data_IF_465040204888
#
_entry.id   IF_465040204888
#
_cell.length_a   1.000
_cell.length_b   1.000
_cell.length_c   1.000
_cell.angle_alpha   90.00
_cell.angle_beta   90.00
_cell.angle_gamma   90.00
#
_symmetry.space_group_name_H-M   'P 1'
#
loop_
_entity.id
_entity.type
_entity.pdbx_description
1 polymer ?
#
# COMPACT_ATOMS: atom_id res chain seq x y z
N UNK A 1 19.43 13.04 -1.39
CA UNK A 1 18.48 12.36 -0.52
C UNK A 1 17.63 12.06 -1.33
N UNK A 2 16.90 10.77 -1.40
CA UNK A 2 15.78 10.86 -2.86
C UNK A 2 15.14 11.42 -2.25
N UNK A 3 14.31 11.86 -3.33
CA UNK A 3 13.05 13.06 -3.13
C UNK A 3 11.97 12.54 -3.68
N UNK A 4 10.93 12.53 -3.27
CA UNK A 4 9.15 12.47 -3.81
C UNK A 4 7.92 13.43 -4.36
N UNK A 5 7.51 13.51 -4.83
CA UNK A 5 6.25 14.68 -4.78
C UNK A 5 5.21 12.72 -3.85
N UNK A 6 4.81 13.41 -2.96
CA UNK A 6 3.20 12.74 -2.35
C UNK A 6 2.20 13.57 -2.89
N UNK A 7 1.16 13.03 -2.70
CA UNK A 7 -0.06 13.61 -3.10
C UNK A 7 -1.13 13.46 -1.92
N UNK A 8 -1.49 14.79 -1.91
CA UNK A 8 -2.76 14.34 -0.47
C UNK A 8 -2.31 13.32 0.84
N UNK A 9 -1.44 13.36 0.93
CA UNK A 9 -1.02 12.14 2.06
C UNK A 9 -1.94 12.27 3.35
N UNK A 10 -2.67 11.36 3.69
CA UNK A 10 -3.60 10.72 4.80
C UNK A 10 -2.85 10.27 5.78
N UNK A 11 -2.40 9.11 5.77
CA UNK A 11 -1.46 8.21 7.13
C UNK A 11 0.36 7.50 6.68
N UNK A 12 0.36 7.21 7.78
CA UNK A 12 1.35 6.75 7.82
C UNK A 12 1.68 5.15 8.66
N UNK A 13 1.92 4.19 8.00
CA UNK A 13 2.37 2.79 9.15
C UNK A 13 3.55 2.57 8.78
N UNK A 14 4.09 2.47 10.36
CA UNK A 14 6.08 1.85 10.51
C UNK A 14 5.65 0.79 10.42
N UNK A 15 6.62 -0.12 9.76
CA UNK A 15 7.09 -1.43 10.08
C UNK A 15 7.20 -1.98 11.21
N UNK A 16 6.81 -2.83 12.32
CA UNK A 16 7.16 -3.24 13.41
C UNK A 16 8.71 -3.32 13.88
N UNK A 17 9.48 -4.13 13.06
CA UNK A 17 10.99 -4.43 13.09
C UNK A 17 11.91 -4.39 11.91
N UNK A 18 11.82 -3.17 11.53
CA UNK A 18 12.69 -2.26 10.13
C UNK A 18 12.25 -0.99 10.62
N UNK A 19 13.24 -0.46 9.56
CA UNK A 19 13.33 1.32 9.61
C UNK A 19 12.41 1.78 8.01
N UNK A 20 11.33 1.06 7.71
CA UNK A 20 10.40 1.26 6.73
C UNK A 20 9.41 1.76 7.19
N UNK A 21 9.32 2.70 6.49
CA UNK A 21 7.53 3.44 7.01
C UNK A 21 6.96 3.35 5.16
N UNK A 22 5.43 2.83 5.43
CA UNK A 22 4.87 3.01 4.56
C UNK A 22 3.93 4.69 4.42
N UNK A 23 3.84 4.88 3.23
CA UNK A 23 3.11 6.20 2.89
C UNK A 23 1.56 5.83 2.01
N UNK A 24 0.30 6.36 2.89
CA UNK A 24 -0.98 6.06 2.45
C UNK A 24 -1.31 8.16 1.78
N UNK A 25 -1.37 7.63 0.45
CA UNK A 25 -1.43 9.03 -0.43
C UNK A 25 -2.88 8.72 -0.97
N UNK A 26 -3.72 9.73 -2.11
CA UNK A 26 -4.61 9.56 -3.02
C UNK A 26 -4.02 9.13 -4.28
N UNK A 27 -3.37 8.33 -4.22
CA UNK A 27 -3.08 7.54 -5.78
C UNK A 27 -3.13 6.63 -5.62
N UNK A 28 -3.04 5.52 -7.34
CA UNK A 28 -2.93 4.09 -6.88
C UNK A 28 -2.00 3.56 -6.55
N UNK A 29 -1.37 3.84 -6.12
CA UNK A 29 0.09 3.14 -5.37
C UNK A 29 0.32 3.75 -3.87
N UNK A 30 0.93 2.26 -3.18
CA UNK A 30 1.79 2.99 -1.98
C UNK A 30 3.17 2.77 -2.11
N UNK A 31 3.57 4.05 -1.23
CA UNK A 31 5.14 4.16 -1.31
C UNK A 31 5.61 3.01 -0.07
N UNK A 32 7.00 3.00 0.20
CA UNK A 32 7.56 2.98 1.21
C UNK A 32 8.78 3.57 1.31
N UNK A 33 9.23 3.99 2.41
CA UNK A 33 10.29 4.79 3.02
C UNK A 33 11.26 4.07 4.03
N UNK A 34 12.41 4.04 3.42
CA UNK A 34 13.29 3.45 4.48
C UNK A 34 14.07 4.71 5.17
N UNK A 35 13.67 5.21 6.02
CA UNK A 35 14.09 6.62 6.84
C UNK A 35 15.43 6.56 7.53
N UNK A 36 16.32 5.28 7.57
CA UNK A 36 17.69 5.72 7.69
C UNK A 36 18.37 6.07 6.64
N UNK A 37 18.35 5.19 5.94
CA UNK A 37 18.99 5.12 4.59
C UNK A 37 18.40 6.33 3.18
N UNK A 38 16.97 6.76 3.66
CA UNK A 38 16.13 7.60 2.69
C UNK A 38 16.15 7.62 1.78
N UNK A 39 16.15 6.23 0.87
CA UNK A 39 15.08 5.33 0.12
C UNK A 39 13.38 5.19 -0.30
N UNK A 40 13.07 5.81 -1.03
CA UNK A 40 11.48 5.79 -1.70
C UNK A 40 11.61 4.87 -2.71
N UNK A 41 10.86 3.92 -2.49
CA UNK A 41 10.22 2.78 -3.72
C UNK A 41 8.48 2.65 -4.00
N UNK A 42 8.27 2.73 -4.61
CA UNK A 42 6.84 1.70 -4.53
C UNK A 42 6.34 0.29 -3.75
N UNK A 43 5.81 0.24 -3.32
CA UNK A 43 5.33 -0.81 -2.24
C UNK A 43 4.18 -1.59 -3.14
N UNK A 44 3.31 -0.83 -3.73
CA UNK A 44 2.00 -1.66 -4.25
C UNK A 44 1.57 -0.94 -5.16
N UNK A 45 0.85 -1.57 -5.98
CA UNK A 45 0.22 -1.05 -7.24
C UNK A 45 1.22 -0.49 -8.58
N UNK A 46 -0.07 -0.83 -9.13
CA UNK A 46 0.30 -0.48 -10.51
C UNK A 46 0.35 0.86 -11.47
N UNK A 47 -0.51 1.61 -10.52
CA UNK A 47 -0.61 2.93 -11.13
C UNK A 47 -2.09 2.96 -11.75
N UNK A 48 -2.61 1.95 -11.29
CA UNK A 48 -4.13 1.72 -12.24
C UNK A 48 -5.08 1.62 -10.93
N UNK A 49 -6.28 2.26 -11.03
CA UNK A 49 -7.55 2.57 -10.05
C UNK A 49 -7.61 1.18 -10.03
N UNK A 50 -8.20 0.24 -8.95
CA UNK A 50 -9.18 -0.67 -8.93
C UNK A 50 -8.20 -2.03 -7.45
N UNK A 51 -8.93 -3.04 -7.11
CA UNK A 51 -8.55 -3.67 -6.44
C UNK A 51 -8.61 -5.33 -7.11
N UNK A 52 -7.13 -5.64 -6.93
CA UNK A 52 -7.14 -6.98 -7.74
C UNK A 52 -6.18 -7.73 -6.81
N UNK A 53 -5.81 -8.91 -6.47
CA UNK A 53 -5.00 -9.85 -6.02
C UNK A 53 -4.22 -10.30 -7.08
N UNK A 54 -2.99 -10.33 -6.39
CA UNK A 54 -1.94 -10.42 -7.27
C UNK A 54 -0.45 -11.01 -7.07
N UNK A 55 0.20 -11.99 -7.82
CA UNK A 55 1.15 -12.58 -7.21
C UNK A 55 2.52 -11.66 -6.90
N UNK A 56 2.51 -10.44 -7.51
CA UNK A 56 3.78 -9.38 -7.60
C UNK A 56 2.95 -8.07 -6.85
N UNK A 57 3.01 -6.99 -5.80
CA UNK A 57 2.29 -5.98 -5.02
C UNK A 57 2.46 -4.76 -5.83
N UNK A 58 3.52 -4.72 -6.82
CA UNK A 58 4.08 -4.02 -7.93
C UNK A 58 3.03 -4.07 -9.30
N UNK A 59 2.16 -4.92 -9.03
CA UNK A 59 1.45 -5.03 -10.45
C UNK A 59 -0.03 -5.05 -9.85
N UNK A 60 -0.44 -5.17 -8.39
CA UNK A 60 -1.55 -5.10 -8.36
C UNK A 60 -2.23 -4.02 -8.21
N UNK A 61 -3.54 -3.88 -8.80
CA UNK A 61 -4.68 -2.44 -9.01
C UNK A 61 -5.15 -2.35 -7.40
N UNK A 62 -4.60 -0.89 -7.07
CA UNK A 62 -5.25 -0.39 -5.64
C UNK A 62 -6.24 1.12 -5.81
N UNK A 63 -6.87 1.17 -5.11
CA UNK A 63 -7.25 2.69 -5.36
C UNK A 63 -7.68 3.58 -4.28
N UNK A 64 -6.66 4.59 -4.80
CA UNK A 64 -6.56 5.60 -3.18
C UNK A 64 -6.79 5.60 -2.17
N UNK A 65 -5.48 4.85 -1.78
CA UNK A 65 -4.65 4.48 -0.32
C UNK A 65 -5.26 5.07 0.96
N UNK A 66 -6.06 5.23 1.74
CA UNK A 66 -6.33 6.05 2.91
C UNK A 66 -5.21 5.50 3.94
N UNK A 67 -5.41 4.25 4.08
CA UNK A 67 -4.99 4.27 5.87
C UNK A 67 -4.46 3.02 5.67
N UNK A 68 -4.30 2.45 6.82
CA UNK A 68 -3.84 0.47 6.97
C UNK A 68 -2.84 0.53 7.78
N UNK A 69 -2.78 -0.70 8.26
CA UNK A 69 -1.98 -1.27 9.23
C UNK A 69 -1.33 -2.63 8.91
N UNK A 70 0.18 -2.62 10.04
CA UNK A 70 0.60 -3.79 9.71
C UNK A 70 0.07 -4.86 10.63
N UNK A 71 -0.02 -6.12 9.45
CA UNK A 71 -0.65 -7.52 9.92
C UNK A 71 0.70 -8.26 11.16
N UNK A 72 1.28 -7.81 11.82
CA UNK A 72 2.38 -7.86 12.67
C UNK A 72 3.35 -7.96 11.59
N UNK A 73 4.23 -8.93 11.41
CA UNK A 73 5.64 -9.64 10.62
C UNK A 73 5.04 -9.90 9.21
N UNK A 74 3.53 -10.27 9.06
CA UNK A 74 2.93 -11.15 7.65
C UNK A 74 2.97 -10.05 6.52
N UNK A 75 2.83 -8.93 7.15
CA UNK A 75 2.79 -7.89 5.68
C UNK A 75 1.93 -6.35 6.53
N UNK A 76 0.91 -6.09 5.47
CA UNK A 76 0.10 -4.98 5.77
C UNK A 76 -1.08 -4.96 4.86
N UNK A 77 -2.27 -4.44 5.70
CA UNK A 77 -3.76 -4.64 5.86
C UNK A 77 -3.85 -2.76 4.49
N UNK A 78 -4.27 -2.81 3.58
CA UNK A 78 -4.74 -1.76 2.76
C UNK A 78 -5.98 -1.41 2.99
N UNK A 79 -6.17 -0.24 3.24
CA UNK A 79 -7.69 0.55 2.77
C UNK A 79 -7.36 1.96 1.90
N UNK A 80 -8.57 1.84 1.35
CA UNK A 80 -8.55 3.09 0.36
C UNK A 80 -10.10 2.43 -0.16
N UNK A 81 -10.23 3.45 -1.30
CA UNK A 81 -11.63 3.80 -1.71
C UNK A 81 -12.40 2.61 -2.26
N UNK A 82 -13.79 2.31 -1.60
CA UNK A 82 -14.21 0.97 -1.40
C UNK A 82 -13.40 -0.10 -1.59
N UNK A 83 -12.48 -0.60 -1.00
CA UNK A 83 -12.18 -1.70 -0.87
C UNK A 83 -10.93 -1.91 0.10
N UNK A 84 -10.38 -3.09 0.27
CA UNK A 84 -9.48 -3.40 1.31
C UNK A 84 -8.86 -4.36 0.90
N UNK A 85 -7.24 -4.66 0.93
CA UNK A 85 -6.12 -5.52 0.45
C UNK A 85 -5.08 -5.48 1.39
N UNK A 86 -4.18 -6.76 1.23
CA UNK A 86 -3.67 -7.30 2.08
C UNK A 86 -1.83 -7.54 1.55
N UNK A 87 -0.98 -7.11 1.54
CA UNK A 87 0.29 -7.51 1.15
C UNK A 87 1.09 -8.63 1.90
N UNK A 88 1.38 -9.66 1.56
CA UNK A 88 2.40 -10.51 2.55
C UNK A 88 3.91 -10.56 2.10
N UNK A 89 4.46 -10.61 3.10
CA UNK A 89 6.19 -10.12 2.71
C UNK A 89 7.06 -11.69 2.51
N UNK A 90 6.45 -12.69 3.29
CA UNK A 90 6.42 -14.03 2.63
C UNK A 90 7.09 -14.80 1.24
N UNK A 91 5.96 -14.13 0.76
CA UNK A 91 5.44 -14.65 -0.68
C UNK A 91 5.30 -13.42 -1.53
N UNK A 92 5.44 -12.17 -0.92
CA UNK A 92 5.54 -10.99 -1.89
C UNK A 92 4.21 -11.05 -2.93
N UNK A 93 2.72 -11.28 -1.84
CA UNK A 93 1.86 -11.42 -2.98
C UNK A 93 0.75 -10.25 -2.50
N UNK A 94 -0.26 -10.06 -2.90
CA UNK A 94 -1.64 -9.09 -2.37
C UNK A 94 -2.86 -9.93 -2.74
N UNK A 95 -3.44 -9.88 -1.86
CA UNK A 95 -4.42 -10.29 -1.75
C UNK A 95 -6.14 -9.34 -1.64
N UNK A 96 -6.82 -8.87 -2.66
CA UNK A 96 -8.02 -8.24 -2.68
C UNK A 96 -9.46 -8.81 -2.61
N UNK A 97 -9.72 -7.98 -1.40
CA UNK A 97 -11.55 -8.40 -1.13
C UNK A 97 -12.25 -6.93 -1.72
N UNK A 98 -12.46 -6.78 -3.23
CA UNK A 98 -13.42 -5.57 -3.36
C UNK A 98 -14.66 -5.28 -2.63
N UNK A 99 -14.75 -4.25 -1.97
CA UNK A 99 -16.03 -4.33 -1.59
C UNK A 99 -17.13 -4.76 -1.89
N UNK A 100 -18.34 -5.41 -1.61
CA UNK A 100 -19.28 -5.50 -2.57
C UNK A 100 -19.85 -4.21 -3.27
N UNK A 101 -19.91 -3.57 -4.20
CA UNK A 101 -20.69 -2.85 -4.42
C UNK A 101 -21.84 -1.93 -3.67
N UNK A 102 -21.55 -0.82 -2.84
CA UNK A 102 -22.70 -0.52 -2.18
C UNK A 102 -23.01 0.48 -3.45
N UNK A 103 -24.18 -0.26 -4.52
CA UNK A 103 -25.07 0.20 -5.20
C UNK A 103 -25.87 1.25 -4.90
N UNK A 104 -25.62 2.76 -5.06
CA UNK A 104 -26.35 3.68 -4.75
C UNK A 104 -27.65 3.59 -4.45
#
# INVERSE_FOLDING_TARGET
>A
GASATVYNMWAIALHPNSEDMYVFESLDHLRRINWHTRQIWRAIGAGTSGWSSNDNPLMAQVRSTVAGCMDGSRGLIITGQHGVSRMYYETATMTATPSKSATP
#
